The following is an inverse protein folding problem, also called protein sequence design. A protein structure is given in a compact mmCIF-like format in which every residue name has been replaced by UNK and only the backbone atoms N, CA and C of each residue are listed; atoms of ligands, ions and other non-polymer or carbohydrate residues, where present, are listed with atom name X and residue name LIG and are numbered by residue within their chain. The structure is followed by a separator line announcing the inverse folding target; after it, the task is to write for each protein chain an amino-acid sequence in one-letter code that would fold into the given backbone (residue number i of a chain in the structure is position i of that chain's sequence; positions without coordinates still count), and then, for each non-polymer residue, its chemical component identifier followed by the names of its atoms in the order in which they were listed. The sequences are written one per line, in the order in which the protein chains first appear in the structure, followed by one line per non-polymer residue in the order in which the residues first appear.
data_IF_094035552680
#
_entry.id   IF_094035552680
#
_cell.length_a   1.000
_cell.length_b   1.000
_cell.length_c   1.000
_cell.angle_alpha   90.00
_cell.angle_beta   90.00
_cell.angle_gamma   90.00
#
_symmetry.space_group_name_H-M   'P 1'
#
loop_
_entity.id
_entity.type
_entity.pdbx_description
1 polymer ?
#
# COMPACT_ATOMS: atom_id res chain seq x y z
N UNK A 1 21.13 -6.35 3.27
CA UNK A 1 20.33 -6.95 3.92
C UNK A 1 18.70 -6.38 3.90
N UNK A 2 18.00 -6.77 3.05
CA UNK A 2 16.67 -6.62 2.85
C UNK A 2 16.00 -7.22 4.31
N UNK A 3 15.15 -6.32 4.94
CA UNK A 3 14.64 -7.00 5.76
C UNK A 3 12.81 -6.79 5.20
N UNK A 4 12.35 -8.13 5.17
CA UNK A 4 11.25 -8.44 4.65
C UNK A 4 10.28 -8.51 5.75
N UNK A 5 9.54 -7.68 6.23
CA UNK A 5 8.73 -7.34 7.64
C UNK A 5 7.87 -8.97 7.58
N UNK A 6 8.00 -9.48 8.38
CA UNK A 6 7.13 -10.63 8.71
C UNK A 6 6.61 -10.45 9.84
N UNK A 7 5.16 -11.21 9.94
CA UNK A 7 4.50 -11.46 11.35
C UNK A 7 4.66 -12.70 11.84
N UNK A 8 5.10 -13.02 12.91
CA UNK A 8 5.19 -14.27 13.24
C UNK A 8 4.50 -14.71 14.14
N UNK A 9 3.75 -15.62 13.07
CA UNK A 9 2.60 -16.52 13.54
C UNK A 9 2.82 -18.38 14.04
N UNK A 10 2.42 -18.45 15.36
CA UNK A 10 2.64 -19.61 15.96
C UNK A 10 1.45 -20.91 15.62
N UNK A 11 1.10 -21.85 15.30
CA UNK A 11 0.21 -22.98 14.61
C UNK A 11 0.95 -24.30 14.47
N UNK A 12 0.33 -24.46 16.23
CA UNK A 12 0.25 -26.36 16.07
C UNK A 12 2.35 -26.59 16.62
N UNK A 13 3.00 -25.40 16.94
CA UNK A 13 4.52 -25.59 16.97
C UNK A 13 5.34 -25.10 15.63
N UNK A 14 5.09 -24.70 15.07
CA UNK A 14 5.43 -24.39 13.33
C UNK A 14 5.59 -22.58 13.23
N UNK A 15 6.53 -22.25 12.83
CA UNK A 15 6.69 -20.43 12.59
C UNK A 15 6.27 -20.39 11.39
N UNK A 16 5.04 -19.68 11.11
CA UNK A 16 4.83 -18.90 10.01
C UNK A 16 5.16 -17.92 9.64
N UNK A 17 5.58 -17.13 8.53
CA UNK A 17 5.97 -15.81 8.45
C UNK A 17 4.95 -15.64 7.54
N UNK A 18 3.83 -14.54 8.14
CA UNK A 18 2.96 -13.80 6.68
C UNK A 18 3.55 -12.48 6.47
N UNK A 19 3.35 -11.69 5.35
CA UNK A 19 3.70 -10.44 4.74
C UNK A 19 2.25 -9.20 5.30
N UNK A 20 2.44 -8.88 6.00
CA UNK A 20 1.13 -8.01 6.77
C UNK A 20 1.35 -6.91 5.71
N UNK A 21 0.23 -6.74 5.05
CA UNK A 21 -0.65 -6.04 3.81
C UNK A 21 -0.45 -4.43 4.06
N UNK A 22 -1.05 -4.13 5.28
CA UNK A 22 -0.84 -2.95 5.97
C UNK A 22 0.12 -1.70 6.24
N UNK A 23 1.39 -2.93 6.70
CA UNK A 23 2.62 -2.74 7.23
C UNK A 23 3.29 -2.18 6.18
N UNK A 24 3.60 -3.24 5.06
CA UNK A 24 3.98 -3.50 4.00
C UNK A 24 3.37 -1.86 3.10
N UNK A 25 1.98 -1.46 2.89
CA UNK A 25 1.59 -0.28 2.46
C UNK A 25 2.46 0.70 3.22
N UNK A 26 2.44 1.14 4.88
CA UNK A 26 3.16 2.23 5.32
C UNK A 26 4.08 2.28 4.61
N UNK A 27 5.05 1.03 5.09
CA UNK A 27 6.34 1.07 4.40
C UNK A 27 6.30 2.03 3.03
N UNK A 28 5.89 1.62 2.28
CA UNK A 28 5.50 1.92 0.78
C UNK A 28 5.12 3.68 1.02
N UNK A 29 4.02 4.31 1.71
CA UNK A 29 4.13 5.60 1.80
C UNK A 29 5.35 6.06 2.57
N UNK A 30 5.79 5.99 3.14
CA UNK A 30 6.73 6.39 4.32
C UNK A 30 7.86 6.62 3.30
N UNK A 31 8.73 5.70 2.53
CA UNK A 31 9.21 5.67 1.34
C UNK A 31 9.07 6.33 0.60
N UNK A 32 7.80 7.52 0.16
CA UNK A 32 7.90 8.60 -0.76
C UNK A 32 8.18 9.88 -0.08
N UNK A 33 8.79 10.80 -0.99
CA UNK A 33 9.07 11.88 -0.59
C UNK A 33 8.59 12.69 0.65
N UNK A 34 9.16 13.45 1.30
CA UNK A 34 8.29 14.14 1.92
C UNK A 34 7.48 14.90 1.54
N UNK A 35 8.28 15.76 0.34
CA UNK A 35 7.18 16.64 -0.05
C UNK A 35 5.91 16.08 -1.30
N UNK A 36 5.80 15.15 -1.47
CA UNK A 36 4.84 14.30 -1.81
C UNK A 36 4.10 13.58 -0.54
N UNK A 37 3.98 12.86 0.32
CA UNK A 37 3.47 12.59 1.58
C UNK A 37 2.61 14.23 2.07
N UNK A 38 3.47 15.23 2.42
CA UNK A 38 2.69 16.45 3.07
C UNK A 38 1.89 16.85 2.45
N UNK A 39 2.10 17.02 0.49
CA UNK A 39 1.22 17.37 -0.16
C UNK A 39 -0.16 16.30 -0.09
N UNK A 40 -0.10 15.37 -0.54
CA UNK A 40 -1.55 14.56 -0.12
C UNK A 40 -2.25 14.72 1.41
N UNK A 41 -1.30 14.37 2.57
CA UNK A 41 -2.16 15.31 3.68
C UNK A 41 -2.66 16.19 3.85
N UNK A 42 -2.11 17.33 3.11
CA UNK A 42 -2.63 18.77 3.35
C UNK A 42 -4.02 18.39 2.86
N UNK A 43 -4.00 17.88 1.06
CA UNK A 43 -5.48 17.33 0.41
C UNK A 43 -6.29 16.91 1.53
N UNK A 44 -5.85 15.97 1.75
CA UNK A 44 -6.79 15.09 2.66
C UNK A 44 -7.53 15.90 3.97
N UNK A 45 -6.63 16.53 4.56
CA UNK A 45 -6.98 17.38 5.80
C UNK A 45 -8.31 18.60 5.21
N UNK A 46 -8.02 18.87 4.02
CA UNK A 46 -9.44 19.88 3.46
C UNK A 46 -10.38 18.94 3.49
N UNK A 47 -10.61 17.75 3.50
CA UNK A 47 -11.78 16.94 3.60
C UNK A 47 -12.24 16.12 4.79
N UNK A 48 -11.19 16.60 5.70
CA UNK A 48 -11.66 16.05 7.36
C UNK A 48 -10.79 14.91 7.33
N UNK A 49 -9.93 14.37 6.54
CA UNK A 49 -9.50 13.00 6.23
C UNK A 49 -8.40 12.77 6.70
N UNK A 50 -7.91 11.88 7.26
CA UNK A 50 -6.34 11.69 8.35
C UNK A 50 -5.66 10.79 7.52
N UNK A 51 -4.09 10.31 7.80
CA UNK A 51 -3.39 9.45 6.98
C UNK A 51 -3.90 8.02 7.75
N UNK A 52 -3.83 8.30 8.92
CA UNK A 52 -4.62 7.10 9.20
C UNK A 52 -5.92 6.49 8.72
N UNK A 53 -6.67 7.05 8.16
CA UNK A 53 -7.43 6.74 6.98
C UNK A 53 -7.25 6.00 5.81
N UNK A 54 -5.61 6.37 5.08
CA UNK A 54 -5.26 5.43 4.40
C UNK A 54 -4.90 4.03 4.95
N UNK A 55 -4.36 3.90 6.37
CA UNK A 55 -3.57 2.58 6.57
C UNK A 55 -4.62 1.66 7.34
N UNK A 56 -5.97 2.51 7.16
CA UNK A 56 -7.19 1.39 7.46
C UNK A 56 -7.30 0.87 5.98
N UNK A 57 -7.62 1.97 5.08
CA UNK A 57 -8.23 2.00 3.64
C UNK A 57 -7.23 2.14 2.31
N UNK A 58 -6.38 1.34 2.18
CA UNK A 58 -4.92 1.81 0.98
C UNK A 58 -5.23 2.01 -0.19
N UNK A 59 -5.96 1.72 -0.67
CA UNK A 59 -7.12 2.30 -2.13
C UNK A 59 -7.82 3.44 -2.01
N UNK A 60 -7.69 4.38 -0.93
CA UNK A 60 -8.11 5.57 -0.83
C UNK A 60 -7.10 6.83 -1.29
N UNK A 61 -5.83 6.21 -1.10
CA UNK A 61 -4.61 6.61 -1.67
C UNK A 61 -4.87 7.22 -3.11
N UNK A 62 -5.50 5.96 -4.00
CA UNK A 62 -5.86 6.44 -5.26
C UNK A 62 -6.90 7.25 -5.82
N UNK A 63 -8.23 7.46 -4.54
CA UNK A 63 -8.59 8.17 -5.21
C UNK A 63 -8.71 9.51 -4.31
N UNK A 64 -8.11 9.72 -3.62
CA UNK A 64 -7.33 11.17 -3.17
C UNK A 64 -6.52 11.81 -4.06
N UNK A 65 -5.66 11.17 -4.88
CA UNK A 65 -4.62 12.23 -5.67
C UNK A 65 -5.54 11.96 -7.11
N UNK A 66 -5.95 10.82 -7.23
CA UNK A 66 -7.44 10.95 -8.25
C UNK A 66 -8.06 12.50 -8.27
N UNK A 67 -8.49 12.67 -7.55
CA UNK A 67 -9.67 13.79 -7.66
C UNK A 67 -8.80 15.27 -7.17
N UNK A 68 -7.36 14.91 -6.58
CA UNK A 68 -6.94 15.90 -6.06
C UNK A 68 -6.20 16.81 -7.01
N UNK A 69 -5.27 15.89 -7.78
CA UNK A 69 -4.23 15.92 -8.21
C UNK A 69 -4.35 15.28 -9.68
N UNK A 70 -5.30 14.65 -10.26
CA UNK A 70 -5.72 14.11 -11.38
C UNK A 70 -5.44 12.63 -11.26
N UNK A 71 -6.32 12.42 -12.49
CA UNK A 71 -5.82 10.52 -12.97
C UNK A 71 -4.23 9.87 -12.94
N UNK A 72 -3.94 10.99 -13.81
CA UNK A 72 -2.49 10.75 -13.98
C UNK A 72 -1.68 10.81 -13.52
N UNK A 73 -1.73 11.56 -12.20
CA UNK A 73 -0.74 11.42 -11.13
C UNK A 73 -1.08 10.44 -9.91
N UNK A 74 -2.60 9.98 -10.38
CA UNK A 74 -2.31 8.47 -9.10
C UNK A 74 -2.12 7.19 -9.86
N UNK A 75 -1.88 7.30 -11.60
CA UNK A 75 -1.61 5.84 -11.88
C UNK A 75 0.39 6.42 -11.87
N UNK A 76 0.62 6.76 -11.60
CA UNK A 76 2.01 7.44 -10.59
C UNK A 76 2.33 7.05 -9.79
N UNK A 77 1.24 6.76 -9.11
CA UNK A 77 1.14 6.37 -7.29
C UNK A 77 1.41 4.92 -7.42
N UNK A 78 0.52 4.47 -8.50
CA UNK A 78 0.28 2.93 -8.54
C UNK A 78 1.28 2.29 -9.26
N UNK A 79 2.33 3.19 -10.06
CA UNK A 79 3.98 2.58 -10.63
C UNK A 79 4.27 2.85 -9.58
N UNK A 80 4.85 3.33 -8.79
CA UNK A 80 5.67 3.69 -7.47
C UNK A 80 5.66 2.39 -6.63
N UNK A 81 3.95 1.93 -6.49
CA UNK A 81 3.63 0.59 -6.08
C UNK A 81 4.25 -0.11 -6.57
N UNK A 82 4.18 -0.42 -7.62
CA UNK A 82 4.16 -1.44 -8.47
C UNK A 82 6.06 -1.62 -8.10
N UNK A 83 6.20 -0.75 -8.52
CA UNK A 83 7.97 -0.71 -8.64
C UNK A 83 8.67 -1.28 -7.04
N UNK A 84 7.75 -0.10 -6.00
CA UNK A 84 7.85 -1.27 -4.50
C UNK A 84 8.19 -2.30 -4.44
N UNK A 85 6.63 -3.16 -4.85
CA UNK A 85 6.48 -4.58 -4.59
C UNK A 85 7.61 -5.43 -5.69
N UNK A 86 7.51 -4.85 -6.88
CA UNK A 86 8.68 -5.27 -7.27
C UNK A 86 10.02 -5.87 -6.95
N UNK A 87 10.67 -4.74 -6.42
CA UNK A 87 11.82 -5.04 -5.25
C UNK A 87 11.62 -6.14 -4.05
N UNK A 88 10.44 -6.18 -3.48
CA UNK A 88 10.33 -7.46 -2.61
C UNK A 88 9.75 -8.51 -3.38
N UNK A 89 9.99 -9.02 -5.11
CA UNK A 89 8.97 -9.68 -4.83
C UNK A 89 7.83 -10.55 -4.70
N UNK A 90 6.94 -9.48 -4.91
CA UNK A 90 5.59 -9.39 -4.94
C UNK A 90 5.46 -9.57 -6.84
N UNK A 91 3.96 -10.09 -6.76
CA UNK A 91 3.24 -10.37 -7.77
C UNK A 91 3.20 -8.53 -8.40
N UNK A 92 3.71 -8.65 -9.77
CA UNK A 92 3.13 -6.96 -10.10
C UNK A 92 1.91 -6.51 -10.58
N UNK A 93 1.28 -7.54 -11.36
CA UNK A 93 -0.03 -7.61 -11.53
C UNK A 93 -1.19 -7.36 -10.47
N UNK A 94 -0.49 -7.88 -9.78
CA UNK A 94 -1.82 -8.04 -8.37
C UNK A 94 -1.67 -6.64 -7.63
N UNK A 95 0.15 -6.22 -7.43
CA UNK A 95 0.52 -5.22 -7.15
C UNK A 95 -0.45 -3.81 -7.12
N UNK A 96 -0.09 -3.97 -8.83
CA UNK A 96 -0.88 -2.67 -9.87
C UNK A 96 -2.38 -2.61 -9.70
N UNK A 97 -3.27 -3.73 -9.19
CA UNK A 97 -4.48 -3.77 -8.97
C UNK A 97 -5.15 -3.44 -7.14
N UNK A 98 -3.91 -3.27 -6.65
CA UNK A 98 -4.19 -3.09 -5.40
C UNK A 98 -4.83 -1.49 -4.50
N UNK A 99 -4.45 -0.82 -5.14
CA UNK A 99 -4.43 0.62 -4.66
C UNK A 99 -5.99 1.03 -5.51
N UNK A 100 -6.13 0.72 -6.52
CA UNK A 100 -7.57 1.17 -7.44
C UNK A 100 -8.90 0.65 -6.60
N UNK A 101 -8.96 -0.54 -5.69
CA UNK A 101 -10.39 -0.77 -5.45
C UNK A 101 -10.22 -1.57 -4.08
N UNK A 102 -10.89 -1.31 -3.77
CA UNK A 102 -11.19 -2.50 -2.18
C UNK A 102 -11.22 -4.19 -2.59
N UNK A 103 -11.66 -4.79 -3.94
CA UNK A 103 -11.53 -5.66 -4.12
C UNK A 103 -10.12 -5.81 -4.91
N UNK A 104 -9.49 -5.04 -5.51
CA UNK A 104 -8.01 -4.70 -5.70
C UNK A 104 -6.80 -5.35 -4.08
N UNK A 105 -7.49 -4.44 -3.25
CA UNK A 105 -6.68 -4.65 -2.03
C UNK A 105 -7.05 -5.89 -1.56
N UNK A 106 -8.20 -6.52 -1.44
CA UNK A 106 -8.88 -7.68 -0.94
C UNK A 106 -8.16 -8.76 -1.58
N UNK A 107 -7.48 -9.22 -3.13
CA UNK A 107 -6.67 -9.87 -3.96
C UNK A 107 -5.18 -9.60 -3.37
N UNK A 108 -5.05 -8.22 -3.39
CA UNK A 108 -3.63 -8.27 -2.65
C UNK A 108 -3.15 -8.70 -1.34
N UNK A 109 -4.11 -8.36 -0.35
CA UNK A 109 -3.85 -9.17 1.05
C UNK A 109 -3.98 -10.78 0.70
N UNK A 110 -4.91 -11.42 0.45
CA UNK A 110 -5.36 -12.85 -0.44
C UNK A 110 -3.75 -13.66 -0.44
N UNK A 111 -2.99 -12.51 -1.64
CA UNK A 111 -2.16 -13.34 -2.27
C UNK A 111 -1.10 -12.88 -1.26
N UNK A 112 -0.84 -12.29 -0.60
CA UNK A 112 0.07 -12.42 0.77
C UNK A 112 0.24 -13.13 2.04
N UNK A 113 -1.48 -13.57 1.91
CA UNK A 113 -1.27 -14.52 2.67
C UNK A 113 -0.72 -16.23 2.24
N UNK A 114 -0.91 -16.23 1.09
CA UNK A 114 -0.72 -17.70 0.66
C UNK A 114 0.64 -17.95 0.28
N UNK A 115 1.71 -16.70 0.65
CA UNK A 115 3.36 -16.70 -0.07
C UNK A 115 3.37 -17.51 1.45
#
# INVERSE_FOLDING_TARGET
MEFGVYIVIYLNGAVFYSVDAVELFREFYLSLGMSLRALIEYKMRKRGATVSDLFERPYLLYFYVAQDLGPHNAELIINLFVEFARRRKIDTKIAGEALRSPEGWRRFVQYLESL
#
